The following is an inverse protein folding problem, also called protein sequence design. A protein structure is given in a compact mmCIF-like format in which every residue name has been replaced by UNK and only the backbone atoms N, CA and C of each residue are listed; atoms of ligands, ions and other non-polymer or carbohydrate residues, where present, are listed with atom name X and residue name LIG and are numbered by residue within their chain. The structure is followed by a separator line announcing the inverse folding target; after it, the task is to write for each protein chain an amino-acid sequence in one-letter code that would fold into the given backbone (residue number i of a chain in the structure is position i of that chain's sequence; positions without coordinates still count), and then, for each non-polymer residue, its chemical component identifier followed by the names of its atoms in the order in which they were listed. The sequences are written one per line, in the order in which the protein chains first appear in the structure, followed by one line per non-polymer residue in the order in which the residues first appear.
data_IF_554162782010
#
_entry.id   IF_554162782010
#
_cell.length_a   1.000
_cell.length_b   1.000
_cell.length_c   1.000
_cell.angle_alpha   90.00
_cell.angle_beta   90.00
_cell.angle_gamma   90.00
#
_symmetry.space_group_name_H-M   'P 1'
#
loop_
_entity.id
_entity.type
_entity.pdbx_description
1 polymer ?
#
# COMPACT_ATOMS: atom_id res chain seq x y z
N UNK A 1 14.18 -5.26 -5.32
CA UNK A 1 13.42 -5.65 -4.64
C UNK A 1 12.56 -7.30 -4.83
N UNK A 2 12.33 -7.56 -6.12
CA UNK A 2 12.02 -8.50 -7.14
C UNK A 2 13.27 -9.36 -6.92
N UNK A 3 14.21 -8.68 -7.30
CA UNK A 3 15.70 -9.64 -7.75
C UNK A 3 16.25 -10.14 -6.60
N UNK A 4 15.99 -10.02 -5.06
CA UNK A 4 16.19 -10.07 -3.99
C UNK A 4 15.33 -9.91 -2.62
N UNK A 5 14.06 -10.70 -3.02
CA UNK A 5 12.84 -10.61 -1.81
C UNK A 5 13.52 -11.03 -0.47
N UNK A 6 12.65 -10.09 0.69
CA UNK A 6 13.18 -10.38 1.80
C UNK A 6 11.60 -10.66 2.36
N UNK A 7 11.94 -11.96 3.94
CA UNK A 7 10.57 -11.98 4.53
C UNK A 7 9.31 -12.70 3.94
N UNK A 8 9.71 -13.47 2.76
CA UNK A 8 8.33 -14.05 2.11
C UNK A 8 7.65 -14.86 2.79
N UNK A 9 6.25 -14.56 3.10
CA UNK A 9 4.82 -14.93 3.61
C UNK A 9 4.06 -15.27 2.81
N UNK A 10 2.93 -15.61 3.59
CA UNK A 10 1.60 -15.65 3.09
C UNK A 10 0.96 -14.35 2.90
N UNK A 11 0.47 -13.78 2.12
CA UNK A 11 -0.08 -12.06 2.43
C UNK A 11 -1.40 -12.54 2.34
N UNK A 12 -2.09 -11.28 2.53
CA UNK A 12 -3.43 -10.82 2.49
C UNK A 12 -3.54 -10.51 0.64
N UNK A 13 -2.94 -9.56 0.56
CA UNK A 13 -2.95 -9.60 -1.21
C UNK A 13 -3.71 -8.12 -1.69
N UNK A 14 -4.75 -7.58 -0.72
CA UNK A 14 -5.51 -6.98 -0.75
C UNK A 14 -6.14 -6.09 0.42
N UNK A 15 -5.06 -6.13 1.26
CA UNK A 15 -5.23 -5.44 2.96
C UNK A 15 -5.98 -3.83 2.53
N UNK A 16 -6.96 -3.41 2.79
CA UNK A 16 -7.03 -2.35 3.04
C UNK A 16 -8.30 -1.79 4.25
N UNK A 17 -8.87 -0.27 4.34
CA UNK A 17 -9.81 -0.21 5.54
C UNK A 17 -10.66 -0.89 5.28
N UNK A 18 -11.53 -1.55 4.22
CA UNK A 18 -12.81 -1.88 3.88
C UNK A 18 -12.97 -3.15 4.23
N UNK A 19 -11.70 -4.01 4.33
CA UNK A 19 -11.30 -5.57 4.52
C UNK A 19 -11.29 -5.75 5.95
N UNK A 20 -10.81 -4.69 7.22
CA UNK A 20 -10.63 -4.92 8.20
C UNK A 20 -11.97 -4.21 9.17
N UNK A 21 -12.99 -5.67 9.52
CA UNK A 21 -13.68 -5.24 10.25
C UNK A 21 -14.02 -4.93 11.96
N UNK A 22 -14.88 -4.77 12.49
CA UNK A 22 -14.85 -4.69 13.97
C UNK A 22 -16.10 -6.13 13.63
N UNK A 23 -15.33 -6.97 14.66
CA UNK A 23 -16.59 -8.22 15.04
C UNK A 23 -16.81 -8.21 16.64
N UNK A 24 -17.13 -6.94 17.32
CA UNK A 24 -16.90 -6.56 18.20
C UNK A 24 -16.25 -7.26 19.47
N UNK A 25 -16.92 -8.49 20.29
CA UNK A 25 -15.94 -9.04 21.19
C UNK A 25 -15.07 -9.78 20.62
N UNK A 26 -14.90 -10.19 18.76
CA UNK A 26 -13.69 -11.08 18.36
C UNK A 26 -12.84 -10.00 17.78
N UNK A 27 -13.15 -8.86 18.24
CA UNK A 27 -12.08 -7.45 17.74
C UNK A 27 -11.87 -7.40 16.20
N UNK A 28 -11.09 -6.49 15.83
CA UNK A 28 -10.51 -6.54 14.33
C UNK A 28 -10.15 -7.47 13.68
N UNK A 29 -10.81 -7.89 12.80
CA UNK A 29 -10.38 -8.99 11.72
C UNK A 29 -10.19 -8.48 10.17
N UNK A 30 -9.35 -9.59 9.70
CA UNK A 30 -9.08 -8.73 8.02
C UNK A 30 -9.78 -9.93 7.69
N UNK A 31 -10.63 -9.91 5.81
CA UNK A 31 -11.31 -10.37 5.39
C UNK A 31 -11.13 -10.31 4.31
N UNK A 32 -11.54 -11.36 3.01
CA UNK A 32 -11.55 -11.40 1.32
C UNK A 32 -9.66 -11.64 1.23
N UNK A 33 -9.22 -12.42 2.28
CA UNK A 33 -7.83 -12.91 1.61
C UNK A 33 -7.46 -13.47 0.20
N UNK A 34 -6.98 -12.74 -0.63
CA UNK A 34 -6.51 -13.54 -2.28
C UNK A 34 -5.77 -14.54 -1.75
N UNK A 35 -4.65 -14.77 -0.86
CA UNK A 35 -3.82 -15.94 -0.21
C UNK A 35 -2.56 -16.15 -1.71
N UNK A 36 -2.11 -14.86 -1.89
CA UNK A 36 -0.71 -14.78 -2.00
C UNK A 36 0.47 -14.77 -1.22
N UNK A 37 1.63 -15.73 -2.31
CA UNK A 37 2.46 -15.28 -1.54
C UNK A 37 3.69 -14.38 -2.11
N UNK A 38 4.25 -13.96 -0.78
CA UNK A 38 5.49 -12.78 -1.76
C UNK A 38 5.98 -12.08 -0.01
N UNK A 39 6.52 -11.04 -0.42
CA UNK A 39 7.48 -10.02 0.52
C UNK A 39 6.33 -9.72 1.81
N UNK A 40 6.62 -9.36 3.05
CA UNK A 40 5.51 -9.11 3.73
C UNK A 40 5.27 -6.98 3.74
N UNK A 41 6.41 -6.33 2.89
CA UNK A 41 5.70 -5.11 2.78
C UNK A 41 4.66 -5.13 1.93
N UNK A 42 4.65 -5.81 0.90
CA UNK A 42 3.83 -5.15 -0.17
C UNK A 42 2.28 -5.52 0.35
N UNK A 43 1.67 -5.69 1.38
CA UNK A 43 0.53 -6.14 2.18
C UNK A 43 0.03 -4.13 3.17
N UNK A 44 1.07 -4.15 3.70
CA UNK A 44 0.81 -2.34 3.90
C UNK A 44 0.84 -1.03 2.67
N UNK A 45 1.13 -1.25 1.72
CA UNK A 45 1.41 -0.81 0.17
C UNK A 45 -0.06 0.13 0.21
N UNK A 46 -0.92 -1.16 0.31
CA UNK A 46 -2.56 -0.80 -0.31
C UNK A 46 -2.92 0.47 1.04
N UNK A 47 -2.37 -0.01 2.12
CA UNK A 47 -2.82 0.97 3.25
C UNK A 47 -2.50 2.23 2.85
N UNK A 48 -1.51 2.59 2.66
CA UNK A 48 -0.86 3.96 2.23
C UNK A 48 -1.73 4.51 1.56
N UNK A 49 -2.41 3.80 0.18
CA UNK A 49 -2.90 4.67 -0.85
C UNK A 49 -4.46 4.95 -0.72
N UNK A 50 -5.48 4.36 0.72
CA UNK A 50 -6.64 4.26 1.58
C UNK A 50 -6.66 5.50 2.34
N UNK A 51 -7.77 6.04 2.67
CA UNK A 51 -8.93 5.37 2.30
C UNK A 51 -9.33 5.65 0.52
N UNK A 52 -8.60 7.00 0.48
CA UNK A 52 -9.16 7.59 -1.01
C UNK A 52 -7.87 8.28 -1.37
N UNK A 53 -8.02 7.99 -2.40
CA UNK A 53 -6.77 9.25 -3.57
C UNK A 53 -6.85 10.53 -3.26
N UNK A 54 -7.36 11.36 -2.65
CA UNK A 54 -7.26 12.58 -2.23
C UNK A 54 -6.56 12.59 -0.91
N UNK A 55 -6.86 12.26 -0.16
CA UNK A 55 -6.21 11.83 1.11
C UNK A 55 -4.87 11.37 1.32
N UNK A 56 -4.60 10.31 0.24
CA UNK A 56 -3.88 9.65 -0.18
C UNK A 56 -2.56 10.36 -0.55
N UNK A 57 -2.87 11.51 -1.55
CA UNK A 57 -1.99 12.85 -2.34
C UNK A 57 -1.61 13.51 -1.32
N UNK A 58 -2.12 13.73 -0.18
CA UNK A 58 -1.48 14.50 0.90
C UNK A 58 -0.11 14.22 1.30
N UNK A 59 0.84 14.54 1.46
CA UNK A 59 2.33 14.86 1.67
C UNK A 59 2.57 15.04 3.24
N UNK A 60 1.86 15.31 3.94
CA UNK A 60 1.86 15.60 5.51
C UNK A 60 1.33 14.04 5.86
N UNK A 61 -0.23 13.89 5.48
CA UNK A 61 -0.45 12.27 5.91
C UNK A 61 0.20 11.44 4.98
N UNK A 62 0.78 11.66 3.97
CA UNK A 62 1.92 10.23 3.90
C UNK A 62 2.83 9.70 4.23
N UNK A 63 3.49 10.80 4.84
CA UNK A 63 4.43 11.00 5.89
C UNK A 63 4.33 9.90 6.85
N UNK A 64 2.96 10.66 7.89
CA UNK A 64 2.90 10.53 8.87
C UNK A 64 2.09 8.80 8.73
N UNK A 65 1.53 7.99 7.73
CA UNK A 65 1.46 6.86 7.56
C UNK A 65 2.09 6.01 6.94
N UNK A 66 3.10 6.53 6.40
CA UNK A 66 4.70 5.40 6.20
C UNK A 66 5.18 5.53 7.68
N UNK A 67 5.46 6.61 8.74
CA UNK A 67 6.08 6.20 9.57
C UNK A 67 5.21 5.34 10.55
N UNK A 68 3.70 5.44 10.96
CA UNK A 68 2.82 4.43 11.68
C UNK A 68 3.00 3.39 11.27
N UNK A 69 2.79 2.90 9.91
CA UNK A 69 3.07 1.67 9.33
C UNK A 69 4.19 0.74 9.44
N UNK A 70 5.80 1.49 9.48
CA UNK A 70 6.76 1.52 9.29
C UNK A 70 7.43 0.92 10.29
N UNK A 71 6.84 1.77 11.59
CA UNK A 71 7.19 1.59 12.69
C UNK A 71 6.01 0.19 13.78
N UNK A 72 5.36 0.33 13.21
CA UNK A 72 3.85 -0.85 13.98
C UNK A 72 4.00 -2.56 12.96
N UNK A 73 4.53 -2.17 12.07
CA UNK A 73 5.02 -3.83 11.18
C UNK A 73 6.21 -4.00 11.26
N UNK A 74 7.39 -3.06 11.68
CA UNK A 74 8.96 -3.56 11.64
C UNK A 74 9.55 -3.20 10.43
N UNK A 75 9.10 -2.53 9.87
CA UNK A 75 9.57 -2.47 8.39
C UNK A 75 10.51 -1.39 8.27
N UNK A 76 11.54 -1.45 7.38
CA UNK A 76 12.42 -0.60 6.65
C UNK A 76 11.60 0.82 5.55
N UNK A 77 11.39 1.48 5.92
CA UNK A 77 10.87 2.57 5.56
C UNK A 77 11.47 2.72 4.02
N UNK A 78 12.43 2.72 3.45
CA UNK A 78 12.86 2.80 2.17
C UNK A 78 12.51 1.62 1.75
N UNK A 79 12.58 0.31 2.03
CA UNK A 79 11.87 -0.94 1.15
C UNK A 79 9.91 -0.95 1.38
N UNK A 80 9.41 -0.36 2.16
CA UNK A 80 8.22 -0.07 2.01
C UNK A 80 7.81 1.02 0.90
N UNK A 81 8.74 2.24 0.85
CA UNK A 81 8.92 3.25 -0.07
C UNK A 81 8.31 2.74 -1.75
N UNK A 82 9.39 1.62 -1.79
CA UNK A 82 9.87 0.90 -2.74
C UNK A 82 8.72 0.00 -3.23
N UNK A 83 7.51 -1.00 -2.55
CA UNK A 83 6.65 -1.53 -2.33
C UNK A 83 5.25 -0.43 -2.65
N UNK A 84 5.16 0.63 -1.97
CA UNK A 84 4.07 1.52 -2.50
C UNK A 84 4.46 2.16 -3.68
N UNK A 85 5.37 2.68 -4.42
CA UNK A 85 5.59 2.46 -5.51
C UNK A 85 5.17 1.92 -6.82
N UNK A 86 5.51 0.79 -6.48
CA UNK A 86 5.38 -0.44 -7.12
C UNK A 86 3.78 -1.00 -7.40
N UNK A 87 3.30 -0.73 -5.95
CA UNK A 87 1.59 -1.01 -5.98
C UNK A 87 0.89 -0.23 -6.26
N UNK A 88 1.00 1.34 -6.33
CA UNK A 88 0.67 2.82 -6.97
C UNK A 88 0.62 2.71 -8.76
N UNK A 89 1.71 1.86 -9.40
CA UNK A 89 1.93 2.03 -10.23
C UNK A 89 1.47 0.94 -10.82
N UNK A 90 1.00 -0.54 -10.39
CA UNK A 90 0.06 -1.15 -10.51
C UNK A 90 -1.46 -1.31 -10.34
N UNK A 91 -1.69 -0.16 -9.47
CA UNK A 91 -2.87 0.14 -9.31
C UNK A 91 -3.95 1.11 -10.30
N UNK A 92 -2.33 2.10 -10.66
CA UNK A 92 -2.59 2.61 -12.10
C UNK A 92 -2.95 1.85 -13.17
N UNK A 93 -2.07 0.76 -13.33
CA UNK A 93 -2.79 -0.26 -14.94
C UNK A 93 -4.21 -0.18 -14.95
N UNK A 94 -4.17 -1.21 -13.43
CA UNK A 94 -5.63 -1.63 -13.35
C UNK A 94 -7.03 -0.36 -13.62
N UNK A 95 -6.77 0.51 -13.39
CA UNK A 95 -7.56 1.78 -13.47
C UNK A 95 -7.62 2.27 -15.50
N UNK A 96 -6.54 2.13 -15.64
CA UNK A 96 -6.17 2.59 -17.44
C UNK A 96 -6.72 0.92 -17.78
N UNK A 97 -6.94 0.03 -17.79
CA UNK A 97 -7.60 -0.78 -18.16
C UNK A 97 -8.79 -0.98 -18.38
N UNK A 98 -9.10 0.12 -17.13
CA UNK A 98 -11.24 -0.11 -17.31
C UNK A 98 -11.21 1.61 -17.44
N UNK A 99 -10.55 2.43 -18.19
CA UNK A 99 -10.52 3.64 -18.95
C UNK A 99 -10.97 4.40 -17.40
N UNK A 100 -10.61 4.49 -16.58
CA UNK A 100 -10.58 5.19 -15.11
C UNK A 100 -9.38 6.02 -14.83
N UNK A 101 -9.27 6.78 -16.27
CA UNK A 101 -8.00 8.40 -16.07
C UNK A 101 -7.89 8.75 -14.86
N UNK A 102 -9.16 9.50 -14.52
CA UNK A 102 -8.54 10.54 -12.75
C UNK A 102 -8.08 9.82 -12.09
N UNK A 103 -8.43 8.17 -11.55
CA UNK A 103 -8.27 7.22 -10.63
C UNK A 103 -6.42 6.61 -10.69
N UNK A 104 -6.34 6.39 -12.08
CA UNK A 104 -4.84 5.93 -12.75
C UNK A 104 -3.99 7.81 -12.73
N UNK A 105 -4.50 8.61 -12.64
CA UNK A 105 -3.52 9.96 -12.13
C UNK A 105 -3.42 9.98 -10.83
N UNK A 106 -4.61 9.56 -9.96
CA UNK A 106 -4.12 9.74 -8.49
C UNK A 106 -3.70 8.81 -7.98
N UNK A 107 -3.39 7.35 -8.71
CA UNK A 107 -2.12 6.32 -8.34
C UNK A 107 -0.84 6.79 -8.57
N UNK A 108 -0.58 7.34 -9.86
CA UNK A 108 0.21 7.56 -10.25
C UNK A 108 1.18 9.36 -9.65
N UNK A 109 0.49 10.06 -8.84
CA UNK A 109 1.02 10.69 -7.88
C UNK A 109 0.93 10.49 -6.62
N UNK A 110 0.59 9.46 -6.54
CA UNK A 110 1.07 8.53 -4.97
C UNK A 110 2.41 7.95 -5.29
N UNK A 111 2.34 7.35 -6.69
CA UNK A 111 3.98 7.27 -6.95
C UNK A 111 5.00 8.24 -6.94
N UNK A 112 4.80 8.83 -7.90
CA UNK A 112 5.60 10.16 -7.52
C UNK A 112 6.42 10.48 -6.33
N UNK A 113 5.02 10.66 -5.29
CA UNK A 113 5.39 11.02 -3.95
C UNK A 113 6.30 10.06 -3.30
N UNK A 114 6.50 8.84 -3.67
CA UNK A 114 7.09 7.46 -3.17
C UNK A 114 8.49 7.60 -3.96
N UNK A 115 8.16 8.00 -4.99
CA UNK A 115 10.02 8.23 -5.25
C UNK A 115 10.39 9.02 -4.88
N UNK A 116 9.98 10.48 -5.03
CA UNK A 116 10.68 11.70 -4.61
C UNK A 116 10.98 11.66 -2.86
N UNK A 117 10.36 11.11 -1.70
CA UNK A 117 10.79 10.25 -0.86
C UNK A 117 12.14 9.35 -0.54
N UNK A 118 12.38 8.51 -1.89
CA UNK A 118 13.35 7.13 -1.93
C UNK A 118 14.76 8.11 -2.53
N UNK A 119 14.70 9.35 -3.09
CA UNK A 119 15.67 9.98 -3.53
C UNK A 119 16.06 11.45 -2.52
N UNK A 120 15.44 11.26 -1.61
CA UNK A 120 15.90 12.52 -0.45
C UNK A 120 16.52 11.74 0.59
#
# INVERSE_FOLDING_TARGET
MLANPQDVVVLHGDMHHDNVLDFGACGWLAIDPKRVRGERGFDYANLICNPDLSTAIDPQRFRRQLEVISEAAGLDRRRLLQWVLAFAGLSAAWFLEDDALEQASGQLKVAQIAAFMLDA
#
